data_IF_208324460192
#
_entry.id   IF_208324460192
#
_cell.length_a   1.000
_cell.length_b   1.000
_cell.length_c   1.000
_cell.angle_alpha   90.00
_cell.angle_beta   90.00
_cell.angle_gamma   90.00
#
_symmetry.space_group_name_H-M   'P 1'
#
loop_
_entity.id
_entity.type
_entity.pdbx_description
1 polymer ?
#
# COMPACT_ATOMS: atom_id res chain seq x y z
N UNK A 1 -21.28 6.75 -4.50
CA UNK A 1 -19.92 7.32 -4.28
C UNK A 1 -18.68 6.42 -3.45
N UNK A 2 -18.17 4.83 -3.88
CA UNK A 2 -17.75 4.56 -3.20
C UNK A 2 -16.17 4.84 -2.26
N UNK A 3 -16.65 4.98 -0.79
CA UNK A 3 -15.70 5.60 0.08
C UNK A 3 -14.22 4.37 -0.35
N UNK A 4 -13.08 5.59 0.04
CA UNK A 4 -12.02 4.34 -0.85
C UNK A 4 -11.14 4.94 0.16
N UNK A 5 -9.82 4.62 0.78
CA UNK A 5 -8.91 4.60 1.76
C UNK A 5 -8.60 6.20 1.47
N UNK A 6 -7.91 6.89 0.15
CA UNK A 6 -7.56 7.84 -0.21
C UNK A 6 -8.82 9.02 0.51
N UNK A 7 -9.51 8.77 -0.15
CA UNK A 7 -11.01 9.81 0.28
C UNK A 7 -11.21 9.72 2.12
N UNK A 8 -11.01 8.41 2.54
CA UNK A 8 -11.29 8.46 3.96
C UNK A 8 -10.02 9.28 4.91
N UNK A 9 -8.66 9.53 4.35
CA UNK A 9 -7.76 10.06 5.15
C UNK A 9 -7.68 11.64 4.57
N UNK A 10 -8.57 11.75 3.24
CA UNK A 10 -9.03 13.47 2.84
C UNK A 10 -7.25 13.52 1.38
N UNK A 11 -6.69 12.25 0.74
CA UNK A 11 -5.91 12.47 -0.42
C UNK A 11 -6.77 12.09 -1.21
N UNK A 12 -5.58 12.30 -2.36
CA UNK A 12 -6.01 12.01 -3.63
C UNK A 12 -5.52 10.60 -3.83
N UNK A 13 -5.76 10.33 -4.92
CA UNK A 13 -5.58 8.83 -5.11
C UNK A 13 -4.48 8.67 -5.97
N UNK A 14 -3.05 8.95 -5.59
CA UNK A 14 -2.12 8.53 -5.88
C UNK A 14 -0.79 7.77 -5.42
N UNK A 15 0.08 7.29 -5.85
CA UNK A 15 1.27 6.51 -5.42
C UNK A 15 1.88 7.35 -4.74
N UNK A 16 2.45 8.23 -5.26
CA UNK A 16 3.06 9.55 -4.50
C UNK A 16 2.14 10.49 -3.66
N UNK A 17 2.03 9.80 -2.25
CA UNK A 17 1.56 10.81 -1.34
C UNK A 17 2.44 11.25 -0.19
N UNK A 18 2.37 12.38 -0.47
CA UNK A 18 2.73 12.85 1.15
C UNK A 18 2.62 12.22 2.81
N UNK A 19 3.82 11.62 3.20
CA UNK A 19 3.45 10.61 4.27
C UNK A 19 3.12 11.63 5.56
N UNK A 20 3.98 12.88 5.27
CA UNK A 20 3.48 13.80 6.78
C UNK A 20 2.12 14.72 6.51
N UNK A 21 1.51 14.82 5.21
CA UNK A 21 0.07 14.44 5.27
C UNK A 21 -0.89 13.64 5.66
N UNK A 22 -0.52 12.26 5.57
CA UNK A 22 -1.08 10.86 5.68
C UNK A 22 -1.31 10.99 7.18
N UNK A 23 -0.50 11.39 7.55
CA UNK A 23 0.00 11.57 9.53
C UNK A 23 -0.83 12.29 9.97
N UNK A 24 -0.77 13.56 9.60
CA UNK A 24 -1.29 14.97 9.87
C UNK A 24 -3.36 14.45 9.95
N UNK A 25 -3.31 13.82 8.53
CA UNK A 25 -5.08 13.79 8.79
C UNK A 25 -5.38 12.73 9.30
N UNK A 26 -4.41 11.42 9.45
CA UNK A 26 -5.07 10.61 10.69
C UNK A 26 -5.13 10.93 11.75
N UNK A 27 -4.04 11.71 12.51
CA UNK A 27 -4.24 12.14 13.68
C UNK A 27 -5.24 13.08 13.83
N UNK A 28 -5.38 14.25 13.23
CA UNK A 28 -6.91 15.31 12.96
C UNK A 28 -7.81 14.20 13.13
N UNK A 29 -8.42 13.07 12.05
CA UNK A 29 -9.53 12.45 12.33
C UNK A 29 -9.80 11.63 13.59
N UNK A 30 -8.67 11.43 14.09
CA UNK A 30 -8.63 10.03 15.15
C UNK A 30 -9.00 11.19 16.55
N UNK A 31 -8.42 12.31 16.78
CA UNK A 31 -9.43 13.56 17.61
C UNK A 31 -10.63 13.57 17.41
N UNK A 32 -10.98 13.83 16.07
CA UNK A 32 -12.15 14.13 15.98
C UNK A 32 -13.30 13.53 16.09
N UNK A 33 -12.68 11.75 15.94
CA UNK A 33 -13.62 10.71 16.07
C UNK A 33 -13.85 9.73 17.54
N UNK A 34 -13.19 10.14 18.37
CA UNK A 34 -12.30 9.55 19.76
C UNK A 34 -13.54 8.96 20.56
N UNK A 35 -13.24 8.10 20.85
CA UNK A 35 -15.05 7.56 21.80
C UNK A 35 -15.31 8.51 22.87
N UNK A 36 -14.14 9.15 23.63
CA UNK A 36 -14.55 10.25 24.83
C UNK A 36 -15.10 11.39 24.42
N UNK A 37 -15.47 11.60 22.84
CA UNK A 37 -16.24 12.52 22.61
C UNK A 37 -17.87 12.32 22.95
N UNK A 38 -18.24 11.13 22.51
CA UNK A 38 -19.28 10.29 22.19
C UNK A 38 -20.28 9.84 23.49
N UNK A 39 -21.03 10.46 24.23
CA UNK A 39 -21.96 10.28 25.64
C UNK A 39 -22.49 8.90 25.28
N UNK A 40 -23.30 8.55 24.22
CA UNK A 40 -24.30 7.25 23.66
C UNK A 40 -23.67 6.16 23.63
N UNK A 41 -23.64 4.50 23.79
CA UNK A 41 -23.18 3.56 23.26
C UNK A 41 -23.12 3.27 22.15
N UNK A 42 -24.23 3.86 21.50
CA UNK A 42 -24.42 3.67 20.11
C UNK A 42 -23.54 4.59 18.96
N UNK A 43 -23.38 5.38 19.50
CA UNK A 43 -22.18 6.87 18.54
C UNK A 43 -21.00 6.56 18.84
N UNK A 44 -20.89 5.83 20.02
CA UNK A 44 -19.30 5.17 20.69
C UNK A 44 -19.06 4.12 19.39
N UNK A 45 -20.31 3.21 18.94
CA UNK A 45 -19.80 2.01 18.33
C UNK A 45 -19.49 2.64 17.22
N UNK A 46 -20.08 3.33 16.53
CA UNK A 46 -20.26 3.85 15.09
C UNK A 46 -18.62 5.01 14.96
N UNK A 47 -18.45 5.25 16.04
CA UNK A 47 -17.42 5.63 15.88
C UNK A 47 -15.40 4.85 16.02
N UNK A 48 -16.23 3.70 16.80
CA UNK A 48 -15.03 2.65 16.95
C UNK A 48 -14.91 1.95 15.21
N UNK A 49 -15.72 1.86 15.17
CA UNK A 49 -16.14 0.91 13.29
C UNK A 49 -15.53 1.98 12.39
N UNK A 50 -15.66 3.58 12.71
CA UNK A 50 -15.14 4.52 11.60
C UNK A 50 -13.63 4.22 12.02
N UNK A 51 -13.13 4.45 13.15
CA UNK A 51 -11.75 5.09 13.45
C UNK A 51 -10.81 3.39 13.17
N UNK A 52 -11.35 2.49 13.23
CA UNK A 52 -11.21 1.19 12.58
C UNK A 52 -10.84 1.08 11.39
N UNK A 53 -11.71 1.79 10.29
CA UNK A 53 -11.70 1.66 8.77
C UNK A 53 -10.37 2.44 8.89
N UNK A 54 -10.45 3.81 9.26
CA UNK A 54 -9.65 5.00 9.53
C UNK A 54 -7.88 4.62 9.78
N UNK A 55 -7.64 3.32 10.80
CA UNK A 55 -6.26 2.75 11.15
C UNK A 55 -6.08 1.68 9.51
N UNK A 56 -7.15 1.14 9.54
CA UNK A 56 -6.66 0.11 8.32
C UNK A 56 -6.25 0.71 7.03
N UNK A 57 -6.89 2.20 6.62
CA UNK A 57 -6.46 2.71 5.21
C UNK A 57 -5.22 3.25 5.65
N UNK A 58 -5.07 3.64 6.80
CA UNK A 58 -3.79 4.38 6.82
C UNK A 58 -2.50 3.37 7.27
N UNK A 59 -2.88 2.20 7.60
CA UNK A 59 -1.75 0.87 7.23
C UNK A 59 -1.51 0.67 5.92
N UNK A 60 -2.40 0.58 5.17
CA UNK A 60 -2.46 0.17 3.55
C UNK A 60 -1.50 1.66 2.89
N UNK A 61 -1.91 2.53 3.51
CA UNK A 61 -1.58 3.75 2.22
C UNK A 61 -0.20 4.08 2.86
N UNK A 62 0.19 3.72 4.45
CA UNK A 62 1.83 4.03 4.91
C UNK A 62 2.89 3.07 4.33
N UNK A 63 2.20 1.63 4.45
CA UNK A 63 3.19 0.77 3.06
C UNK A 63 3.45 1.39 1.61
N UNK A 64 4.30 1.44 0.98
CA UNK A 64 4.14 1.56 -0.47
C UNK A 64 3.93 0.63 -1.45
N UNK A 65 4.12 -0.94 -0.91
CA UNK A 65 3.98 -2.60 -1.38
C UNK A 65 2.44 -2.26 -1.46
N UNK A 66 1.46 -1.87 -0.55
CA UNK A 66 0.18 -1.94 -0.31
C UNK A 66 -0.49 -1.09 -0.25
N UNK A 67 0.08 0.48 -0.63
CA UNK A 67 -0.59 1.04 -1.36
C UNK A 67 -0.41 0.86 -2.95
N UNK A 68 0.60 0.40 -3.62
CA UNK A 68 0.40 -0.16 -4.99
C UNK A 68 -0.71 -0.89 -4.92
N UNK A 69 -0.60 -1.87 -4.26
CA UNK A 69 -1.78 -3.30 -4.29
C UNK A 69 -3.01 -2.58 -4.45
N UNK A 70 -3.57 -1.67 -3.87
CA UNK A 70 -4.38 -0.91 -3.41
C UNK A 70 -4.93 0.12 -4.40
N UNK A 71 -3.86 0.87 -5.09
CA UNK A 71 -4.30 1.39 -6.53
C UNK A 71 -4.69 0.49 -7.75
N UNK A 72 -4.17 -0.51 -7.55
CA UNK A 72 -4.00 -1.70 -9.05
C UNK A 72 -5.32 -1.95 -8.57
N UNK A 73 -5.96 -2.62 -7.38
CA UNK A 73 -7.09 -2.84 -6.73
C UNK A 73 -8.30 -2.27 -7.43
N UNK A 74 -7.76 -0.93 -7.40
CA UNK A 74 -9.22 0.18 -7.58
C UNK A 74 -9.26 0.24 -9.28
N UNK A 75 -8.38 -0.02 -9.77
CA UNK A 75 -8.08 -0.44 -11.23
C UNK A 75 -8.75 -1.69 -12.17
N UNK A 76 -8.89 -2.78 -11.04
CA UNK A 76 -9.96 -4.17 -11.37
C UNK A 76 -8.39 -4.82 -11.61
N UNK A 77 -7.20 -4.65 -11.67
CA UNK A 77 -5.90 -5.11 -11.72
C UNK A 77 -5.47 -6.45 -10.80
N UNK A 78 -5.44 -7.70 -10.73
CA UNK A 78 -4.69 -8.65 -10.36
C UNK A 78 -3.08 -8.78 -10.49
N UNK A 79 -2.93 -8.62 -9.28
CA UNK A 79 -1.25 -9.01 -9.38
C UNK A 79 -0.35 -10.62 -9.84
N UNK A 80 -1.42 -11.36 -9.33
CA UNK A 80 -1.15 -13.11 -9.39
C UNK A 80 -1.44 -13.36 -11.01
N UNK A 81 -1.32 -12.44 -11.99
CA UNK A 81 -2.05 -12.64 -13.34
C UNK A 81 -0.44 -12.26 -14.20
N UNK A 82 0.38 -12.32 -13.83
CA UNK A 82 1.74 -11.72 -14.30
C UNK A 82 2.78 -13.18 -14.07
N UNK A 83 3.54 -12.90 -15.02
CA UNK A 83 4.75 -15.04 -15.20
C UNK A 83 5.32 -14.20 -14.11
N UNK A 84 4.93 -15.04 -12.66
CA UNK A 84 5.16 -14.82 -11.40
C UNK A 84 7.20 -16.18 -11.41
N UNK A 85 7.35 -16.70 -12.55
CA UNK A 85 8.71 -17.60 -12.93
C UNK A 85 9.96 -16.53 -12.85
N UNK A 86 9.37 -15.53 -13.95
CA UNK A 86 10.89 -14.78 -14.43
C UNK A 86 10.91 -13.91 -13.16
N UNK A 87 10.02 -13.28 -12.36
CA UNK A 87 9.97 -12.29 -11.00
C UNK A 87 10.86 -13.26 -10.26
N UNK A 88 10.74 -14.43 -9.67
CA UNK A 88 10.97 -15.04 -8.69
C UNK A 88 12.44 -15.53 -8.99
N UNK A 89 12.82 -15.87 -10.33
CA UNK A 89 14.18 -16.01 -10.31
C UNK A 89 15.10 -14.77 -10.01
N UNK A 90 14.83 -13.65 -10.91
CA UNK A 90 15.34 -12.09 -10.52
C UNK A 90 15.39 -12.28 -9.07
N UNK A 91 14.24 -12.26 -8.16
CA UNK A 91 14.63 -11.88 -6.84
C UNK A 91 15.53 -12.42 -5.79
N UNK A 92 15.46 -14.19 -6.15
CA UNK A 92 16.20 -14.95 -5.52
C UNK A 92 17.84 -14.30 -5.92
N UNK A 93 18.27 -14.35 -7.08
CA UNK A 93 19.98 -13.65 -6.99
C UNK A 93 20.39 -12.43 -6.66
N UNK A 94 18.91 -11.62 -6.45
CA UNK A 94 19.10 -9.96 -5.39
C UNK A 94 19.28 -10.32 -4.31
N UNK A 95 18.65 -11.13 -3.25
CA UNK A 95 18.30 -11.46 -2.13
C UNK A 95 19.74 -12.06 -1.75
N UNK A 96 20.35 -12.87 -2.53
CA UNK A 96 22.03 -13.72 -2.41
C UNK A 96 22.63 -12.51 -2.30
N UNK A 97 23.34 -11.20 -2.71
CA UNK A 97 23.72 -10.29 -2.44
C UNK A 97 22.93 -9.34 -1.62
N UNK A 98 22.96 -9.17 -0.22
CA UNK A 98 22.46 -8.61 1.13
C UNK A 98 22.99 -7.31 0.93
N UNK A 99 23.90 -6.25 0.56
CA UNK A 99 24.14 -4.85 -0.11
C UNK A 99 23.02 -4.53 -1.11
N UNK A 100 23.10 -5.58 -2.28
CA UNK A 100 21.98 -4.92 -3.26
C UNK A 100 20.12 -4.95 -3.01
N UNK A 101 20.06 -5.65 -2.00
CA UNK A 101 18.38 -5.90 -1.57
C UNK A 101 17.94 -4.72 -1.22
N UNK A 102 18.33 -3.55 0.00
CA UNK A 102 18.16 -2.00 -0.19
C UNK A 102 18.19 -1.21 -1.10
N UNK A 103 18.75 -1.31 -1.62
CA UNK A 103 18.96 -0.58 -3.28
C UNK A 103 17.90 -0.86 -4.18
N UNK A 104 17.73 -2.33 -4.42
CA UNK A 104 16.58 -3.26 -5.46
C UNK A 104 15.04 -2.86 -4.85
N UNK A 105 14.85 -2.45 -3.36
CA UNK A 105 13.68 -1.83 -3.21
C UNK A 105 13.37 -0.74 -3.42
N UNK A 106 14.19 0.36 -3.23
CA UNK A 106 14.49 1.58 -3.33
C UNK A 106 13.90 1.94 -5.19
N UNK A 107 14.80 0.98 -6.06
CA UNK A 107 14.82 1.15 -7.27
C UNK A 107 13.13 0.46 -7.76
N UNK A 108 12.83 -0.69 -7.01
CA UNK A 108 10.86 -0.91 -7.24
C UNK A 108 10.21 0.38 -6.87
N UNK A 109 10.12 0.75 -6.10
CA UNK A 109 9.50 2.32 -5.44
C UNK A 109 9.13 3.25 -6.29
N UNK A 110 10.54 3.75 -6.84
CA UNK A 110 10.63 4.63 -7.74
C UNK A 110 9.97 4.20 -8.98
N UNK A 111 10.43 2.83 -9.67
CA UNK A 111 9.71 2.65 -10.79
C UNK A 111 8.52 1.93 -10.87
N UNK A 112 7.77 1.97 -9.57
CA UNK A 112 6.33 1.89 -9.67
C UNK A 112 5.59 3.00 -9.42
N UNK A 113 6.47 4.45 -9.47
CA UNK A 113 5.66 5.69 -9.30
C UNK A 113 5.69 5.78 -10.38
N UNK A 114 7.04 6.02 -10.91
CA UNK A 114 7.24 5.95 -12.73
C UNK A 114 6.36 5.53 -13.97
N UNK A 115 5.75 4.57 -13.68
CA UNK A 115 4.76 3.62 -14.31
C UNK A 115 3.55 4.05 -13.67
N UNK A 116 3.47 4.56 -12.68
CA UNK A 116 2.37 5.03 -12.30
C UNK A 116 2.02 6.40 -13.09
N UNK A 117 2.76 7.46 -13.32
CA UNK A 117 2.69 8.45 -13.99
C UNK A 117 2.72 8.05 -15.45
N UNK A 118 3.63 7.20 -15.86
CA UNK A 118 2.80 6.87 -17.47
C UNK A 118 1.54 6.56 -17.80
N UNK A 119 0.72 6.00 -16.68
CA UNK A 119 -0.23 5.21 -16.72
C UNK A 119 -0.25 3.72 -17.59
N UNK A 120 0.89 3.31 -17.05
CA UNK A 120 1.48 1.78 -17.14
C UNK A 120 1.08 0.80 -16.32
N UNK A 121 0.21 0.65 -16.28
CA UNK A 121 -0.36 -0.67 -15.76
C UNK A 121 -0.28 -1.75 -14.93
N UNK A 122 -0.11 -2.00 -16.36
CA UNK A 122 1.23 -3.64 -16.25
C UNK A 122 2.37 -3.35 -15.51
N UNK A 123 3.00 -2.39 -16.49
CA UNK A 123 4.09 -2.52 -15.52
C UNK A 123 4.42 -2.25 -14.23
N UNK A 124 3.70 -1.33 -13.71
CA UNK A 124 3.13 -1.02 -12.22
C UNK A 124 2.95 -2.14 -11.50
N UNK A 125 2.11 -3.09 -12.63
CA UNK A 125 1.88 -4.16 -11.72
C UNK A 125 3.00 -5.06 -11.30
N UNK A 126 3.88 -5.53 -12.08
CA UNK A 126 5.05 -6.28 -12.73
C UNK A 126 5.64 -5.69 -11.56
N UNK A 127 5.94 -4.86 -11.55
CA UNK A 127 7.04 -4.20 -10.33
C UNK A 127 6.56 -4.05 -9.09
N UNK A 128 5.25 -3.80 -8.58
CA UNK A 128 4.52 -4.24 -7.27
C UNK A 128 4.45 -5.74 -6.93
N UNK A 129 4.73 -7.15 -7.64
CA UNK A 129 4.99 -7.73 -7.85
C UNK A 129 6.12 -8.47 -7.36
N UNK A 130 7.35 -7.75 -8.12
CA UNK A 130 8.45 -7.93 -7.22
C UNK A 130 8.65 -7.63 -6.21
N UNK A 131 8.36 -6.15 -5.86
CA UNK A 131 8.84 -5.72 -4.65
C UNK A 131 7.77 -6.77 -3.53
N UNK A 132 7.01 -7.31 -3.83
CA UNK A 132 6.20 -8.17 -3.04
C UNK A 132 6.99 -9.58 -2.81
N UNK A 133 7.48 -9.83 -3.21
CA UNK A 133 8.62 -11.36 -3.54
C UNK A 133 10.20 -10.51 -2.67
N UNK A 134 10.56 -9.14 -2.96
CA UNK A 134 11.82 -9.02 -2.30
C UNK A 134 11.33 -8.49 -0.90
N UNK A 135 10.57 -8.07 -0.23
CA UNK A 135 9.97 -8.06 0.69
C UNK A 135 9.64 -8.95 1.62
N UNK A 136 8.77 -10.47 0.69
CA UNK A 136 8.40 -11.27 1.71
C UNK A 136 9.54 -12.47 2.19
N UNK A 137 11.08 -12.19 1.55
CA UNK A 137 12.16 -12.86 1.63
C UNK A 137 12.19 -14.38 2.32
N UNK A 138 12.90 -14.74 1.11
CA UNK A 138 13.05 -16.81 1.08
C UNK A 138 12.06 -17.43 1.10
N UNK A 139 10.54 -17.38 1.67
CA UNK A 139 9.74 -17.98 1.77
C UNK A 139 8.96 -18.54 0.54
N UNK A 140 9.87 -18.52 -0.78
CA UNK A 140 9.09 -18.89 -1.90
C UNK A 140 10.16 -20.34 -2.55
N UNK A 141 11.33 -20.58 -1.73
CA UNK A 141 11.90 -21.51 -2.03
C UNK A 141 11.49 -22.97 -1.82
N UNK A 142 10.40 -23.16 -1.35
CA UNK A 142 9.79 -24.32 -1.25
C UNK A 142 8.05 -24.93 -1.33
N UNK A 143 7.87 -24.86 -2.45
CA UNK A 143 6.85 -25.42 -2.91
C UNK A 143 7.23 -26.04 -4.11
#
# INVERSE_FOLDING_TARGET
MSENYFSLLQLNICFSIDLKLLEQNYITIQRAYHPDCFSSQSDKKLALEYISKINKAYQVLKSPLSRAEYILQLKNIKLSSYDDQCIIKEVFQVQESSTNLHNEILACIQNIENFFSKNDLYEAAKQTNKLKYLSKGKTYAAH
#
